data_IF_819176768784
#
_entry.id   IF_819176768784
#
_cell.length_a   1.000
_cell.length_b   1.000
_cell.length_c   1.000
_cell.angle_alpha   90.00
_cell.angle_beta   90.00
_cell.angle_gamma   90.00
#
_symmetry.space_group_name_H-M   'P 1'
#
loop_
_entity.id
_entity.type
_entity.pdbx_description
1 polymer ?
#
# COMPACT_ATOMS: atom_id res chain seq x y z
N UNK A 1 -12.54 -21.50 -9.87
CA UNK A 1 -12.72 -20.16 -9.56
C UNK A 1 -14.51 -19.46 -9.19
N UNK A 2 -14.92 -18.27 -8.62
CA UNK A 2 -16.15 -17.84 -8.25
C UNK A 2 -16.63 -17.49 -9.11
N UNK A 3 -15.84 -16.77 -10.24
CA UNK A 3 -16.47 -16.11 -11.10
C UNK A 3 -16.15 -14.19 -11.28
N UNK A 4 -15.42 -13.99 -10.57
CA UNK A 4 -15.54 -12.08 -10.33
C UNK A 4 -14.51 -11.77 -11.47
N UNK A 5 -14.53 -10.43 -11.57
CA UNK A 5 -13.54 -9.69 -12.16
C UNK A 5 -12.70 -8.75 -11.44
N UNK A 6 -11.75 -9.36 -11.20
CA UNK A 6 -10.42 -8.76 -9.98
C UNK A 6 -9.35 -8.27 -10.73
N UNK A 7 -9.41 -6.72 -9.65
CA UNK A 7 -8.29 -5.96 -10.34
C UNK A 7 -7.36 -6.10 -8.62
N UNK A 8 -6.11 -6.79 -9.08
CA UNK A 8 -5.11 -6.79 -8.16
C UNK A 8 -4.01 -6.13 -8.42
N UNK A 9 -3.84 -4.60 -7.05
CA UNK A 9 -3.32 -3.78 -6.92
C UNK A 9 -2.52 -4.66 -5.98
N UNK A 10 -0.90 -4.49 -6.01
CA UNK A 10 0.01 -5.13 -5.72
C UNK A 10 1.61 -4.41 -5.18
N UNK A 11 2.03 -4.50 -4.29
CA UNK A 11 3.49 -4.08 -3.81
C UNK A 11 4.19 -4.88 -4.53
N UNK A 12 5.94 -4.50 -4.54
CA UNK A 12 6.85 -5.60 -5.52
C UNK A 12 6.48 -6.91 -4.36
N UNK A 13 5.92 -8.18 -4.86
CA UNK A 13 6.11 -9.36 -4.59
C UNK A 13 6.74 -10.43 -5.96
N UNK A 14 7.19 -11.86 -5.61
CA UNK A 14 7.53 -12.42 -5.98
C UNK A 14 6.76 -13.79 -6.88
N UNK A 15 5.19 -13.12 -6.55
CA UNK A 15 4.57 -14.17 -6.89
C UNK A 15 3.75 -13.74 -8.48
N UNK A 16 3.24 -15.59 -9.17
CA UNK A 16 2.73 -15.17 -10.11
C UNK A 16 1.48 -14.02 -10.41
N UNK A 17 1.12 -13.66 -11.09
CA UNK A 17 0.01 -12.94 -11.23
C UNK A 17 -1.31 -14.51 -11.26
N UNK A 18 -2.59 -14.47 -10.65
CA UNK A 18 -3.64 -15.48 -11.06
C UNK A 18 -4.05 -14.97 -12.46
N UNK A 19 -4.45 -16.72 -13.12
CA UNK A 19 -4.87 -16.36 -14.32
C UNK A 19 -6.50 -15.48 -14.11
N UNK A 20 -7.01 -15.07 -15.41
CA UNK A 20 -8.11 -13.30 -15.17
C UNK A 20 -8.12 -12.60 -14.31
N UNK A 21 -6.73 -11.75 -13.85
CA UNK A 21 -6.49 -10.92 -12.87
C UNK A 21 -5.88 -9.99 -13.52
N UNK A 22 -6.94 -8.76 -13.62
CA UNK A 22 -5.80 -7.26 -14.07
C UNK A 22 -5.24 -6.85 -12.62
N UNK A 23 -3.18 -6.95 -13.31
CA UNK A 23 -2.66 -6.79 -11.67
C UNK A 23 -2.42 -5.55 -12.18
N UNK A 24 -2.15 -4.35 -11.07
CA UNK A 24 -1.36 -3.43 -10.98
C UNK A 24 -0.38 -3.18 -10.25
N UNK A 25 0.94 -3.10 -10.44
CA UNK A 25 2.13 -2.94 -9.93
C UNK A 25 2.38 -1.68 -9.38
N UNK A 26 2.58 -1.61 -7.77
CA UNK A 26 2.90 -0.21 -7.33
C UNK A 26 3.87 -0.56 -6.09
N UNK A 27 4.97 0.92 -5.76
CA UNK A 27 5.82 0.60 -5.13
C UNK A 27 5.44 1.52 -3.94
N UNK A 28 4.68 2.92 -4.05
CA UNK A 28 4.46 3.25 -2.53
C UNK A 28 2.59 3.00 -1.81
N UNK A 29 2.53 3.37 -0.52
CA UNK A 29 1.49 3.75 -0.33
C UNK A 29 0.40 4.95 -1.34
N UNK A 30 1.27 5.27 -1.23
CA UNK A 30 0.50 6.94 -2.08
C UNK A 30 -0.23 6.02 -3.52
N UNK A 31 0.96 5.62 -4.52
CA UNK A 31 0.60 5.06 -5.77
C UNK A 31 -0.56 3.74 -4.91
N UNK A 32 -0.24 2.94 -4.45
CA UNK A 32 -1.57 1.89 -4.10
C UNK A 32 -2.66 2.67 -3.83
N UNK A 33 -2.90 3.42 -2.96
CA UNK A 33 -3.92 4.87 -2.74
C UNK A 33 -4.71 4.97 -4.41
N UNK A 34 -3.99 5.71 -5.29
CA UNK A 34 -3.93 6.32 -6.39
C UNK A 34 -4.32 5.03 -7.21
N UNK A 35 -4.00 3.81 -7.52
CA UNK A 35 -4.69 2.87 -8.14
C UNK A 35 -5.68 2.62 -7.69
N UNK A 36 -6.09 2.11 -6.45
CA UNK A 36 -7.29 1.94 -6.20
C UNK A 36 -8.49 2.60 -5.99
N UNK A 37 -7.90 3.93 -6.06
CA UNK A 37 -9.28 4.85 -6.52
C UNK A 37 -9.24 5.13 -8.31
N UNK A 38 -8.58 4.64 -8.76
CA UNK A 38 -8.25 4.39 -10.50
C UNK A 38 -9.37 3.25 -10.76
N UNK A 39 -9.51 2.12 -9.93
CA UNK A 39 -10.38 0.73 -10.19
C UNK A 39 -11.69 1.10 -9.57
N UNK A 40 -11.97 2.35 -8.74
CA UNK A 40 -13.51 2.65 -8.77
C UNK A 40 -14.64 2.91 -9.79
N UNK A 41 -15.20 2.68 -9.84
CA UNK A 41 -16.27 1.30 -8.51
C UNK A 41 -15.95 0.16 -8.49
N UNK A 42 -16.01 -0.32 -7.59
CA UNK A 42 -16.05 -1.35 -7.35
C UNK A 42 -17.24 -2.30 -6.51
N UNK A 43 -17.56 -3.81 -5.84
CA UNK A 43 -18.52 -4.14 -5.32
C UNK A 43 -17.69 -4.24 -3.80
N UNK A 44 -16.42 -4.94 -3.90
CA UNK A 44 -16.00 -5.12 -3.22
C UNK A 44 -14.24 -5.10 -2.94
N UNK A 45 -13.90 -4.89 -1.89
CA UNK A 45 -12.65 -4.07 -1.30
C UNK A 45 -11.70 -5.25 -0.22
N UNK A 46 -10.55 -6.05 -0.71
CA UNK A 46 -9.93 -6.81 0.13
C UNK A 46 -8.80 -5.82 0.35
N UNK A 47 -8.52 -5.33 1.59
CA UNK A 47 -7.55 -4.86 1.75
C UNK A 47 -6.35 -5.56 2.39
N UNK A 48 -5.84 -6.79 1.95
CA UNK A 48 -4.87 -7.76 2.23
C UNK A 48 -3.26 -7.23 2.21
N UNK A 49 -2.83 -6.14 1.68
CA UNK A 49 -1.64 -5.46 1.69
C UNK A 49 -1.23 -5.19 2.98
N UNK A 50 0.29 -5.74 3.38
CA UNK A 50 1.00 -4.79 4.18
C UNK A 50 1.14 -3.37 3.83
N UNK A 51 0.48 -2.29 3.93
CA UNK A 51 0.77 -1.25 3.81
C UNK A 51 1.57 -0.31 4.84
N UNK A 52 2.84 0.63 4.72
CA UNK A 52 3.74 1.09 5.77
C UNK A 52 3.03 1.84 6.24
N UNK A 53 2.75 2.28 7.56
CA UNK A 53 1.67 3.42 7.76
C UNK A 53 2.89 4.88 8.03
N UNK A 54 4.22 4.74 7.92
CA UNK A 54 5.23 6.17 7.43
C UNK A 54 5.90 6.00 6.06
N UNK A 55 6.21 6.91 5.78
CA UNK A 55 7.16 6.84 4.86
C UNK A 55 8.08 8.49 4.99
N UNK A 56 9.68 8.40 4.41
CA UNK A 56 9.95 9.30 4.52
C UNK A 56 9.48 10.92 4.50
N UNK A 57 9.85 11.66 5.19
CA UNK A 57 9.63 12.98 4.72
C UNK A 57 9.56 13.66 3.51
N UNK A 58 10.93 13.47 2.93
CA UNK A 58 11.98 13.75 2.19
C UNK A 58 12.45 12.43 1.48
N UNK A 59 12.21 12.62 0.38
CA UNK A 59 12.55 11.61 -0.63
C UNK A 59 13.89 12.35 -1.38
N UNK A 60 15.31 11.72 -0.66
CA UNK A 60 16.66 12.10 -1.12
C UNK A 60 16.59 11.94 -3.17
N UNK A 61 16.89 13.01 -4.03
CA UNK A 61 16.76 12.73 -5.33
C UNK A 61 18.28 11.95 -5.85
N UNK A 62 19.09 11.86 -5.19
CA UNK A 62 20.23 10.88 -4.67
C UNK A 62 20.41 10.30 -3.64
N UNK A 63 21.52 9.07 -3.69
CA UNK A 63 21.98 8.46 -2.77
C UNK A 63 22.25 9.20 -1.76
N UNK A 64 22.33 8.85 -0.75
CA UNK A 64 22.46 9.81 1.17
C UNK A 64 23.97 8.90 0.96
N UNK A 65 25.32 10.31 1.23
CA UNK A 65 26.16 9.84 1.54
C UNK A 65 26.67 9.39 2.98
N UNK A 66 27.25 8.73 3.16
CA UNK A 66 27.96 8.56 4.59
C UNK A 66 28.81 9.64 5.30
N UNK A 67 28.80 10.32 5.86
CA UNK A 67 29.36 11.07 6.93
C UNK A 67 30.31 10.74 7.28
N UNK A 68 31.50 10.45 6.94
CA UNK A 68 32.93 9.90 7.79
C UNK A 68 33.25 10.58 8.91
N UNK A 69 32.57 11.63 9.19
CA UNK A 69 33.01 12.69 10.09
C UNK A 69 31.90 12.74 11.09
N UNK A 70 31.18 12.70 10.92
CA UNK A 70 29.65 11.83 12.05
C UNK A 70 29.23 10.56 12.22
N UNK A 71 30.45 10.06 13.82
CA UNK A 71 29.74 8.58 14.39
C UNK A 71 28.51 8.41 14.40
N UNK A 72 27.19 9.92 14.38
CA UNK A 72 26.23 9.52 14.57
C UNK A 72 25.25 9.06 13.29
N UNK A 73 24.47 7.93 13.26
CA UNK A 73 24.13 7.61 12.33
C UNK A 73 22.85 8.18 11.56
N UNK A 74 22.16 7.78 10.82
CA UNK A 74 21.14 8.40 9.66
C UNK A 74 19.75 8.70 10.34
N UNK A 75 19.40 10.07 10.72
CA UNK A 75 18.21 10.33 11.22
C UNK A 75 16.97 10.67 9.78
N UNK A 76 15.99 10.04 9.68
CA UNK A 76 14.92 9.56 9.12
C UNK A 76 13.74 10.18 9.73
N UNK A 77 13.23 11.81 8.99
CA UNK A 77 11.55 11.50 9.62
C UNK A 77 10.94 11.31 8.99
N UNK A 78 10.24 10.47 9.45
CA UNK A 78 8.74 10.45 8.78
C UNK A 78 7.62 10.48 8.90
N UNK A 79 6.84 10.72 8.01
CA UNK A 79 4.71 11.24 8.11
C UNK A 79 4.24 9.81 7.81
N UNK A 80 2.98 10.08 8.20
CA UNK A 80 1.80 8.87 7.71
C UNK A 80 1.61 8.86 6.64
N UNK A 81 1.60 7.38 6.25
CA UNK A 81 1.07 7.64 5.04
C UNK A 81 -0.37 7.45 5.08
N UNK A 82 -1.27 7.80 3.59
CA UNK A 82 -2.51 7.78 3.88
C UNK A 82 -2.68 6.12 4.27
N UNK A 83 -4.46 5.99 5.37
CA UNK A 83 -4.85 4.86 5.27
C UNK A 83 -5.84 4.43 4.08
N UNK A 84 -5.51 3.17 3.27
CA UNK A 84 -6.35 3.43 1.87
C UNK A 84 -7.69 2.63 2.18
N UNK A 85 -7.83 2.05 3.46
CA UNK A 85 -8.98 1.06 3.47
C UNK A 85 -10.03 2.30 4.40
N UNK A 86 -9.47 3.01 4.93
CA UNK A 86 -10.40 3.74 5.78
C UNK A 86 -10.82 5.18 4.44
N UNK A 87 -9.63 5.21 3.64
CA UNK A 87 -9.87 6.27 2.92
C UNK A 87 -11.04 5.78 1.81
N UNK A 88 -11.44 4.83 1.32
CA UNK A 88 -12.29 4.46 0.79
C UNK A 88 -13.65 3.78 1.08
N UNK A 89 -13.58 3.26 2.23
CA UNK A 89 -14.46 2.89 2.95
C UNK A 89 -15.45 4.23 3.95
N UNK A 90 -14.65 5.68 3.30
CA UNK A 90 -15.94 6.59 3.52
C UNK A 90 -16.25 7.36 2.40
N UNK A 91 -15.60 6.92 1.69
CA UNK A 91 -16.37 7.44 -0.04
C UNK A 91 -18.35 7.10 0.20
N UNK A 92 -19.07 7.84 -0.82
CA UNK A 92 -20.14 7.79 -0.39
C UNK A 92 -20.65 6.36 -2.24
N UNK A 93 -19.51 6.60 -2.50
CA UNK A 93 -19.72 4.89 -3.44
C UNK A 93 -18.98 3.39 -2.97
N UNK A 94 -18.92 3.81 -1.53
CA UNK A 94 -18.01 3.15 -1.05
C UNK A 94 -18.54 1.52 -1.14
N UNK A 95 -17.54 0.24 -1.49
CA UNK A 95 -17.65 -1.08 -1.53
C UNK A 95 -17.60 -1.63 -0.45
N UNK A 96 -18.29 -3.07 -0.14
CA UNK A 96 -17.94 -3.80 0.91
C UNK A 96 -16.32 -3.77 1.01
N UNK A 97 -16.27 -3.47 2.52
CA UNK A 97 -14.67 -3.85 2.33
C UNK A 97 -14.29 -4.53 3.95
N UNK A 98 -13.37 -5.61 3.20
CA UNK A 98 -12.77 -6.12 4.27
C UNK A 98 -11.24 -5.87 4.54
N UNK A 99 -10.61 -5.64 5.83
CA UNK A 99 -9.77 -5.56 6.25
C UNK A 99 -8.62 -6.78 6.63
N UNK A 100 -7.33 -6.43 7.24
CA UNK A 100 -6.91 -7.64 7.33
C UNK A 100 -5.92 -7.34 8.06
N UNK A 101 -5.89 -7.80 9.83
CA UNK A 101 -5.25 -7.39 10.57
C UNK A 101 -4.32 -8.22 11.00
N UNK A 102 -2.76 -8.45 11.43
CA UNK A 102 -2.30 -8.70 12.30
C UNK A 102 -1.40 -8.21 13.09
N UNK A 103 -1.66 -8.95 14.31
CA UNK A 103 -1.48 -8.56 15.08
C UNK A 103 0.07 -9.21 16.55
N UNK A 104 1.08 -8.62 16.61
CA UNK A 104 2.05 -9.91 17.16
C UNK A 104 1.99 -10.05 18.72
N UNK A 105 0.84 -8.90 19.08
CA UNK A 105 0.71 -9.90 20.54
C UNK A 105 -0.63 -10.05 20.71
N UNK A 106 -0.89 -11.06 21.59
CA UNK A 106 -2.29 -11.89 21.42
C UNK A 106 -2.94 -12.73 19.97
N UNK A 107 -1.78 -13.68 19.97
CA UNK A 107 -2.83 -14.60 19.08
C UNK A 107 -3.17 -15.93 20.23
#
# INVERSE_FOLDING_TARGET
EAGARVTLVTGPVHLPTPDRVQRVDVVSARDMLAACEAAMPCDLLIASAAVADYRPEVVAAHKLKKDPTSGEGLLLQLVRNPDILATLAQREDRPFSVGFAAETENL
#
